data_IF_044263815855
#
_entry.id   IF_044263815855
#
_cell.length_a   1.000
_cell.length_b   1.000
_cell.length_c   1.000
_cell.angle_alpha   90.00
_cell.angle_beta   90.00
_cell.angle_gamma   90.00
#
_symmetry.space_group_name_H-M   'P 1'
#
loop_
_entity.id
_entity.type
_entity.pdbx_description
1 polymer ?
#
# COMPACT_ATOMS: atom_id res chain seq x y z
N UNK A 1 4.14 -12.69 -26.47
CA UNK A 1 3.39 -12.63 -24.92
C UNK A 1 2.18 -11.68 -24.94
N UNK A 2 0.88 -11.64 -25.72
CA UNK A 2 0.20 -10.33 -26.12
C UNK A 2 -0.67 -9.71 -24.47
N UNK A 3 -0.07 -8.96 -24.29
CA UNK A 3 -0.29 -8.06 -23.31
C UNK A 3 -1.14 -6.56 -23.32
N UNK A 4 -2.05 -6.19 -22.45
CA UNK A 4 -3.27 -4.69 -22.70
C UNK A 4 -2.59 -3.93 -21.36
N UNK A 5 -1.95 -3.08 -21.99
CA UNK A 5 -2.14 -1.76 -20.66
C UNK A 5 -3.23 -0.80 -20.82
N UNK A 6 -4.23 -0.92 -19.09
CA UNK A 6 -4.91 0.31 -19.37
C UNK A 6 -4.41 1.20 -17.67
N UNK A 7 -4.86 2.20 -17.86
CA UNK A 7 -4.60 2.87 -16.67
C UNK A 7 -3.51 2.26 -15.52
N UNK A 8 -3.64 1.62 -14.88
CA UNK A 8 -3.02 1.26 -13.95
C UNK A 8 -2.88 -0.33 -13.83
N UNK A 9 -3.78 -1.07 -14.81
CA UNK A 9 -3.49 -2.49 -14.86
C UNK A 9 -3.12 -2.63 -15.74
N UNK A 10 -2.28 -4.14 -15.69
CA UNK A 10 -1.59 -4.94 -17.54
C UNK A 10 -2.76 -5.93 -17.14
N UNK A 11 -3.38 -6.49 -17.88
CA UNK A 11 -4.18 -8.01 -18.29
C UNK A 11 -3.21 -8.62 -19.55
N UNK A 12 -3.00 -9.91 -19.06
CA UNK A 12 -2.35 -10.99 -20.09
C UNK A 12 -3.80 -11.91 -20.80
N UNK A 13 -3.25 -11.64 -21.78
CA UNK A 13 -4.59 -12.55 -22.55
C UNK A 13 -4.45 -13.62 -22.57
N UNK A 14 -3.65 -14.11 -23.00
CA UNK A 14 -2.85 -15.78 -22.49
C UNK A 14 -3.58 -16.09 -21.17
N UNK A 15 -2.93 -15.56 -20.13
CA UNK A 15 -3.56 -16.23 -19.19
C UNK A 15 -4.91 -15.98 -18.01
N UNK A 16 -5.40 -14.78 -18.91
CA UNK A 16 -6.95 -13.83 -18.01
C UNK A 16 -6.25 -13.38 -16.71
N UNK A 17 -4.80 -13.25 -16.33
CA UNK A 17 -4.04 -12.48 -15.23
C UNK A 17 -4.15 -11.51 -15.10
N UNK A 18 -4.23 -10.39 -14.16
CA UNK A 18 -3.75 -8.96 -14.29
C UNK A 18 -2.65 -8.53 -13.32
N UNK A 19 -2.50 -7.32 -13.60
CA UNK A 19 -1.10 -6.84 -12.71
C UNK A 19 -1.34 -5.46 -12.68
N UNK A 20 -1.02 -4.86 -11.49
CA UNK A 20 -0.51 -3.54 -11.37
C UNK A 20 1.05 -2.98 -12.33
N UNK A 21 0.20 -1.69 -13.36
CA UNK A 21 0.87 -0.99 -14.00
C UNK A 21 1.35 -0.14 -14.08
N UNK A 22 3.25 0.44 -14.08
CA UNK A 22 3.41 1.52 -14.01
C UNK A 22 3.92 2.25 -14.96
N UNK A 23 3.94 3.14 -15.53
CA UNK A 23 4.91 3.71 -16.55
C UNK A 23 6.23 3.53 -16.19
N UNK A 24 7.18 3.15 -17.13
CA UNK A 24 8.29 2.66 -17.23
C UNK A 24 9.36 4.13 -16.84
N UNK A 25 10.04 4.12 -15.75
CA UNK A 25 10.93 5.53 -15.11
C UNK A 25 9.88 5.96 -13.91
N UNK A 26 8.59 5.54 -14.01
CA UNK A 26 7.84 6.50 -13.47
C UNK A 26 8.04 5.82 -11.01
N UNK A 27 8.40 6.55 -10.62
CA UNK A 27 8.73 5.90 -9.16
C UNK A 27 7.72 6.53 -8.32
N UNK A 28 7.34 5.77 -7.92
CA UNK A 28 6.09 6.00 -6.65
C UNK A 28 6.67 7.24 -5.67
N UNK A 29 5.94 8.23 -5.55
CA UNK A 29 6.24 8.95 -4.11
C UNK A 29 5.05 9.15 -3.42
N UNK A 30 5.47 9.13 -1.63
CA UNK A 30 4.72 9.63 -0.85
C UNK A 30 4.61 11.27 -0.45
N UNK A 31 3.44 11.57 0.19
CA UNK A 31 3.32 12.54 0.30
C UNK A 31 3.90 13.34 1.81
N UNK A 32 5.23 14.27 1.78
CA UNK A 32 5.81 14.02 3.20
C UNK A 32 4.92 14.34 4.26
N UNK A 33 5.51 13.20 5.35
CA UNK A 33 4.79 13.92 6.65
C UNK A 33 4.75 15.08 7.20
N UNK A 34 5.87 16.41 7.02
CA UNK A 34 5.80 17.16 7.60
C UNK A 34 4.97 18.47 6.37
N UNK A 35 4.63 17.90 5.00
CA UNK A 35 3.87 18.74 4.50
C UNK A 35 2.42 19.48 5.04
N UNK A 36 2.12 20.96 4.34
CA UNK A 36 1.06 21.62 4.55
C UNK A 36 0.18 21.22 4.42
N UNK A 37 -0.57 19.74 4.48
CA UNK A 37 -1.64 18.91 4.19
C UNK A 37 -2.39 18.42 4.91
N UNK A 38 -4.13 18.30 5.28
CA UNK A 38 -4.53 17.98 6.36
C UNK A 38 -4.62 16.57 7.11
N UNK A 39 -3.85 16.25 8.64
CA UNK A 39 -3.26 15.32 8.77
C UNK A 39 -4.29 14.14 8.70
N UNK A 40 -5.31 14.14 8.44
CA UNK A 40 -6.54 13.14 8.11
C UNK A 40 -5.80 12.32 6.60
N UNK A 41 -5.45 13.40 5.93
CA UNK A 41 -5.24 12.93 4.31
C UNK A 41 -3.85 12.18 4.23
N UNK A 42 -2.69 12.91 5.52
CA UNK A 42 -1.35 12.43 5.00
C UNK A 42 -1.68 10.20 5.85
N UNK A 43 -2.60 10.94 7.01
CA UNK A 43 -2.75 9.23 7.93
C UNK A 43 -3.62 8.25 7.04
N UNK A 44 -4.31 9.03 6.24
CA UNK A 44 -5.35 7.51 5.49
C UNK A 44 -4.23 7.60 4.38
N UNK A 45 -3.30 7.92 3.77
CA UNK A 45 -2.87 7.49 2.42
C UNK A 45 -1.98 6.42 2.11
N UNK A 46 -1.70 5.60 3.30
CA UNK A 46 -0.85 4.75 3.52
C UNK A 46 -2.26 2.96 3.17
N UNK A 47 -3.14 3.38 3.99
CA UNK A 47 -3.99 2.25 3.87
C UNK A 47 -4.94 2.25 2.45
N UNK A 48 -5.13 3.35 1.94
CA UNK A 48 -5.73 3.88 0.80
C UNK A 48 -4.93 3.32 -0.12
N UNK A 49 -3.53 3.69 -0.42
CA UNK A 49 -2.80 2.90 -1.81
C UNK A 49 -2.66 1.64 -1.34
N UNK A 50 -2.41 0.67 -0.41
CA UNK A 50 -2.32 -0.29 -0.05
C UNK A 50 -3.44 -1.69 -0.50
N UNK A 51 -4.86 -0.21 -0.02
CA UNK A 51 -5.85 -1.36 -0.57
C UNK A 51 -5.80 -1.95 -2.14
N UNK A 52 -5.63 -0.15 -2.76
CA UNK A 52 -5.46 -0.55 -4.04
C UNK A 52 -4.31 -1.25 -4.56
N UNK A 53 -3.24 -1.26 -4.29
CA UNK A 53 -2.79 -2.64 -4.73
C UNK A 53 -2.57 -3.58 -4.47
N UNK A 54 -3.64 -3.94 -3.25
CA UNK A 54 -4.27 -5.19 -3.17
C UNK A 54 -5.24 -5.70 -4.34
N UNK A 55 -6.11 -4.51 -4.39
CA UNK A 55 -7.87 -4.75 -5.35
C UNK A 55 -6.73 -4.85 -6.79
N UNK A 56 -5.63 -4.57 -7.38
CA UNK A 56 -4.95 -4.62 -8.44
C UNK A 56 -3.94 -5.72 -8.79
N UNK A 57 -3.80 -6.39 -7.71
CA UNK A 57 -3.14 -7.34 -7.76
C UNK A 57 -4.02 -8.71 -7.71
N UNK A 58 -4.04 -9.65 -8.35
CA UNK A 58 -4.52 -10.92 -8.47
C UNK A 58 -4.51 -11.81 -8.02
N UNK A 59 -3.31 -12.09 -7.34
CA UNK A 59 -2.96 -13.40 -6.39
C UNK A 59 -1.98 -12.66 -5.39
N UNK A 60 -1.69 -13.48 -4.39
CA UNK A 60 -0.66 -12.98 -3.41
C UNK A 60 1.35 -12.70 -3.85
N UNK A 61 1.47 -13.75 -4.74
CA UNK A 61 2.64 -13.62 -5.74
C UNK A 61 2.86 -12.29 -6.31
N UNK A 62 1.79 -11.73 -6.71
CA UNK A 62 2.34 -10.39 -7.63
C UNK A 62 1.77 -9.19 -7.10
N UNK A 63 1.14 -9.51 -5.86
CA UNK A 63 1.05 -8.20 -4.40
C UNK A 63 2.62 -8.13 -4.12
N UNK A 64 3.67 -9.16 -3.57
CA UNK A 64 4.67 -9.48 -2.66
C UNK A 64 5.70 -8.68 -3.97
N UNK A 65 5.61 -8.96 -5.40
CA UNK A 65 6.70 -8.58 -6.17
C UNK A 65 6.22 -6.88 -6.29
N UNK A 66 5.29 -6.29 -5.98
CA UNK A 66 5.21 -4.92 -6.30
C UNK A 66 5.15 -3.89 -4.60
N UNK A 67 4.85 -4.85 -4.15
CA UNK A 67 4.73 -4.28 -2.37
C UNK A 67 5.84 -3.46 -1.71
N UNK A 68 6.96 -4.31 -2.33
CA UNK A 68 8.37 -3.39 -2.31
C UNK A 68 8.83 -2.07 -2.23
N UNK A 69 8.54 -1.76 -3.32
CA UNK A 69 8.59 -0.78 -4.45
C UNK A 69 8.34 0.44 -3.42
N UNK A 70 6.76 0.14 -3.28
CA UNK A 70 5.53 1.22 -2.63
C UNK A 70 6.28 1.08 -0.99
N UNK A 71 6.64 0.58 -0.48
CA UNK A 71 7.34 0.61 0.93
C UNK A 71 8.39 1.14 1.28
N UNK A 72 9.21 1.45 0.28
CA UNK A 72 10.54 1.86 -0.17
C UNK A 72 10.12 3.49 -0.47
N UNK A 73 8.92 3.80 -1.17
CA UNK A 73 8.61 5.14 -1.56
C UNK A 73 8.11 5.48 0.13
N UNK A 74 7.15 4.95 0.45
CA UNK A 74 7.05 5.16 2.05
C UNK A 74 7.98 5.64 2.77
N UNK A 75 9.06 4.58 2.89
CA UNK A 75 10.48 4.95 4.08
C UNK A 75 10.92 6.18 3.68
N UNK A 76 11.00 6.66 2.32
CA UNK A 76 11.93 7.46 2.00
C UNK A 76 10.77 9.24 2.74
N UNK A 77 9.80 9.10 2.49
CA UNK A 77 8.66 9.92 3.18
C UNK A 77 8.84 10.38 4.48
N UNK A 78 9.70 10.00 5.15
CA UNK A 78 10.01 10.36 6.45
C UNK A 78 9.04 10.08 7.46
N UNK A 79 7.85 9.04 7.58
CA UNK A 79 7.41 8.44 8.94
C UNK A 79 7.69 8.37 10.17
N UNK A 80 7.33 9.31 11.05
CA UNK A 80 7.25 9.06 12.17
C UNK A 80 6.82 8.51 13.57
N UNK A 81 6.11 7.34 12.06
CA UNK A 81 4.97 6.33 13.06
C UNK A 81 5.92 5.03 12.51
N UNK A 82 6.66 4.22 13.35
CA UNK A 82 6.78 2.83 13.89
C UNK A 82 5.52 2.68 14.46
N UNK A 83 4.43 1.96 13.85
CA UNK A 83 3.77 1.67 14.62
C UNK A 83 2.69 0.62 13.62
N UNK A 84 3.21 -0.72 13.74
CA UNK A 84 2.41 -1.80 13.15
C UNK A 84 1.79 -2.06 11.69
N UNK A 85 2.28 -1.22 10.80
CA UNK A 85 1.88 -1.04 9.30
C UNK A 85 3.27 -1.91 8.80
N UNK A 86 3.47 -3.22 8.69
CA UNK A 86 4.51 -3.87 7.60
C UNK A 86 2.98 -4.38 6.68
N UNK A 87 3.12 -4.72 5.13
CA UNK A 87 2.42 -5.38 4.36
C UNK A 87 1.93 -6.66 4.84
N UNK A 88 0.99 -6.87 5.95
CA UNK A 88 0.26 -8.28 5.92
C UNK A 88 -0.84 -8.28 5.55
N UNK A 89 -1.82 -9.18 5.50
CA UNK A 89 -3.38 -9.00 4.86
C UNK A 89 -4.02 -8.55 6.16
N UNK A 90 -4.81 -7.37 6.12
CA UNK A 90 -5.42 -6.63 7.10
C UNK A 90 -6.13 -7.39 7.89
N UNK A 91 -6.58 -9.16 7.93
CA UNK A 91 -7.12 -9.82 8.60
C UNK A 91 -6.88 -10.33 10.02
N UNK A 92 -5.32 -9.61 10.03
CA UNK A 92 -4.74 -10.03 11.33
C UNK A 92 -4.20 -8.37 12.12
N UNK A 93 -4.52 -7.81 11.72
CA UNK A 93 -4.37 -6.14 12.26
C UNK A 93 -5.04 -5.68 13.28
N UNK A 94 -6.18 -5.91 12.75
CA UNK A 94 -7.88 -5.52 14.47
C UNK A 94 -8.03 -5.82 15.32
N UNK A 95 -6.92 -6.78 15.98
CA UNK A 95 -7.65 -7.43 17.24
C UNK A 95 -6.30 -6.67 17.95
N UNK A 96 -5.12 -5.66 17.78
CA UNK A 96 -4.00 -5.04 18.76
C UNK A 96 -4.41 -3.84 19.40
N UNK A 97 -5.46 -3.23 18.42
CA UNK A 97 -6.28 -1.70 18.82
C UNK A 97 -6.85 -1.97 19.99
N UNK A 98 -7.47 -2.87 20.24
CA UNK A 98 -8.74 -2.85 21.20
C UNK A 98 -8.05 -2.99 22.60
N UNK A 99 -6.57 -3.68 22.98
CA UNK A 99 -5.92 -4.05 24.08
C UNK A 99 -5.24 -2.66 24.76
N UNK A 100 -4.91 -1.53 23.83
CA UNK A 100 -4.26 -0.48 24.46
C UNK A 100 -5.14 0.50 25.48
N UNK A 101 -6.52 0.82 25.17
CA UNK A 101 -6.86 1.78 25.93
C UNK A 101 -7.75 1.02 27.18
N UNK A 102 -7.23 0.26 27.98
CA UNK A 102 -7.85 -1.16 29.07
C UNK A 102 -6.64 -0.20 30.17
N UNK A 103 -5.62 -0.07 30.38
CA UNK A 103 -4.55 0.52 31.01
C UNK A 103 -4.71 1.79 31.53
N UNK A 104 -4.74 2.81 31.26
CA UNK A 104 -5.55 4.53 31.53
C UNK A 104 -6.10 5.14 32.43
N UNK A 105 -6.85 3.98 33.03
CA UNK A 105 -7.66 4.30 34.62
C UNK A 105 -7.12 3.58 35.91
N UNK A 106 -6.11 3.53 36.01
CA UNK A 106 -6.23 3.25 37.40
C UNK A 106 -4.87 3.89 38.36
#
# INVERSE_FOLDING_TARGET
MKTINYLDVTLDLTSGQYYPYSKPNSIPLYVNSKSNHPPQIIRNLPSSINRRLSDLSSNEAVFNKVAPTYQQALNDSKPLVQQCNGYLPQRFCQQRIAREDRSFIQ
#
